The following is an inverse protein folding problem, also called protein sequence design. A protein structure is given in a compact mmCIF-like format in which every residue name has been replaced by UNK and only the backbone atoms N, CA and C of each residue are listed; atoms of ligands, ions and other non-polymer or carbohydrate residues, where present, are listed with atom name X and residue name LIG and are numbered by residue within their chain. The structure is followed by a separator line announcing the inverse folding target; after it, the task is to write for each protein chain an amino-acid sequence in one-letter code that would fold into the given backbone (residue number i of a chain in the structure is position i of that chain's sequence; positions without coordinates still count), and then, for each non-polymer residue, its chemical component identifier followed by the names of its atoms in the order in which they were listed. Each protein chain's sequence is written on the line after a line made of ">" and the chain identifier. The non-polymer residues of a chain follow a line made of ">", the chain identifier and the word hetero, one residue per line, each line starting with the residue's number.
data_IF_507691096471
#
_entry.id   IF_507691096471
#
_cell.length_a   1.000
_cell.length_b   1.000
_cell.length_c   1.000
_cell.angle_alpha   90.00
_cell.angle_beta   90.00
_cell.angle_gamma   90.00
#
_symmetry.space_group_name_H-M   'P 1'
#
loop_
_entity.id
_entity.type
_entity.pdbx_description
1 polymer ?
#
# COMPACT_ATOMS: atom_id res chain seq x y z
N UNK A 1 -10.50 8.76 -3.32
CA UNK A 1 -9.25 9.73 -2.88
C UNK A 1 -8.61 9.10 -2.74
N UNK A 2 -7.77 9.29 -2.87
CA UNK A 2 -6.34 8.69 -2.93
C UNK A 2 -5.31 8.97 -1.68
N UNK A 3 -4.88 8.56 -0.47
CA UNK A 3 -4.19 9.28 0.58
C UNK A 3 -2.88 8.49 -0.21
N UNK A 4 -1.75 9.06 -0.56
CA UNK A 4 -0.13 9.71 -0.83
C UNK A 4 0.57 10.01 0.77
N UNK A 5 1.67 9.36 0.76
CA UNK A 5 2.73 9.80 1.29
C UNK A 5 4.21 9.91 0.60
N UNK A 6 5.11 10.89 1.02
CA UNK A 6 6.34 10.68 0.54
C UNK A 6 7.28 9.76 0.77
N UNK A 7 8.29 9.11 -0.24
CA UNK A 7 9.18 8.26 0.72
C UNK A 7 10.26 8.87 1.14
N UNK A 8 11.09 8.27 2.50
CA UNK A 8 11.90 8.49 3.19
C UNK A 8 13.16 9.24 2.34
N UNK A 9 13.84 8.83 1.48
CA UNK A 9 15.08 8.73 0.73
C UNK A 9 15.01 9.70 -0.65
N UNK A 10 13.81 9.25 -1.40
CA UNK A 10 13.97 9.96 -2.69
C UNK A 10 12.34 10.98 -2.97
N UNK A 11 11.85 10.84 -1.56
CA UNK A 11 10.47 11.87 -1.63
C UNK A 11 9.58 11.85 -2.38
N UNK A 12 10.03 10.64 -3.08
CA UNK A 12 8.72 10.70 -3.93
C UNK A 12 7.58 10.32 -3.49
N UNK A 13 6.52 10.51 -4.06
CA UNK A 13 4.79 10.00 -4.05
C UNK A 13 4.40 8.57 -4.18
N UNK A 14 4.17 7.80 -3.07
CA UNK A 14 3.92 6.30 -2.90
C UNK A 14 2.85 6.56 -2.21
N UNK A 15 2.21 5.39 -2.49
CA UNK A 15 1.02 4.20 -1.54
C UNK A 15 1.65 4.30 -0.45
N UNK A 16 1.43 4.38 1.17
CA UNK A 16 2.30 3.99 2.55
C UNK A 16 2.10 2.23 1.86
N UNK A 17 3.44 1.97 2.66
CA UNK A 17 3.81 0.41 2.59
C UNK A 17 5.07 -0.16 3.54
N UNK A 18 4.75 -1.76 4.01
CA UNK A 18 5.56 -2.04 4.15
C UNK A 18 6.53 -3.14 4.00
N UNK A 19 7.46 -3.73 4.76
CA UNK A 19 7.70 -4.89 4.40
C UNK A 19 6.90 -6.14 5.28
N UNK A 20 7.30 -7.36 4.75
CA UNK A 20 6.71 -8.28 5.77
C UNK A 20 7.19 -8.35 6.63
N UNK A 21 6.54 -8.49 8.12
CA UNK A 21 6.83 -8.73 9.16
C UNK A 21 6.67 -10.82 9.60
N UNK A 22 7.45 -11.04 10.26
CA UNK A 22 6.94 -12.94 10.53
C UNK A 22 6.08 -12.63 11.60
N UNK A 23 4.99 -13.57 10.86
CA UNK A 23 4.24 -13.91 12.01
C UNK A 23 2.83 -12.57 11.19
N UNK A 24 2.83 -11.99 10.65
CA UNK A 24 1.80 -10.51 11.16
C UNK A 24 1.30 -11.04 9.35
N UNK A 25 0.14 -10.85 9.03
CA UNK A 25 -0.75 -11.03 7.58
C UNK A 25 -0.32 -10.00 6.70
N UNK A 26 -0.28 -10.10 5.80
CA UNK A 26 -0.40 -9.04 4.61
C UNK A 26 -0.93 -7.37 4.72
N UNK A 27 -2.62 -7.66 5.21
CA UNK A 27 -3.81 -7.05 5.42
C UNK A 27 -2.83 -6.04 6.63
N UNK A 28 -2.96 -6.85 7.85
CA UNK A 28 -2.05 -6.63 8.91
C UNK A 28 -0.79 -5.91 9.31
N UNK A 29 0.03 -6.18 8.25
CA UNK A 29 1.59 -5.53 8.25
C UNK A 29 0.96 -4.14 7.45
N UNK A 30 -0.51 -4.00 6.56
CA UNK A 30 -0.10 -2.98 5.90
C UNK A 30 -0.92 -1.83 6.35
N UNK A 31 -1.94 -2.28 7.58
CA UNK A 31 -2.60 -1.51 8.24
C UNK A 31 -1.89 -0.64 9.42
N UNK A 32 -0.72 -1.50 9.87
CA UNK A 32 0.17 -0.87 10.70
C UNK A 32 1.13 0.47 9.87
N UNK A 33 1.08 0.09 8.38
CA UNK A 33 2.23 0.97 8.13
C UNK A 33 0.82 2.48 7.43
N UNK A 34 -0.22 2.08 7.11
CA UNK A 34 -0.96 3.54 6.98
C UNK A 34 -1.12 4.04 8.01
N UNK A 35 -0.87 3.62 9.34
CA UNK A 35 -0.71 4.30 10.69
C UNK A 35 0.76 4.65 10.93
N UNK A 36 1.93 4.19 10.64
CA UNK A 36 2.94 4.33 11.06
C UNK A 36 3.14 5.89 9.76
N UNK A 37 3.06 5.34 8.82
CA UNK A 37 3.75 6.30 7.69
C UNK A 37 2.89 7.72 7.16
N UNK A 38 1.57 7.12 7.46
CA UNK A 38 0.03 7.97 7.08
C UNK A 38 -0.57 8.67 8.19
N UNK A 39 -0.36 8.29 9.56
CA UNK A 39 -1.38 8.34 10.64
C UNK A 39 -2.72 8.30 10.29
N UNK A 40 -3.24 7.10 9.80
CA UNK A 40 -4.39 6.56 9.31
C UNK A 40 -4.82 5.39 10.18
N UNK A 41 -6.19 5.62 10.86
CA UNK A 41 -6.52 4.52 11.92
C UNK A 41 -7.93 4.21 11.13
N UNK A 42 -8.31 2.20 10.90
CA UNK A 42 -9.54 2.40 10.24
C UNK A 42 -9.23 0.56 10.18
N UNK A 43 -9.97 0.18 8.94
CA UNK A 43 -10.03 -1.08 8.88
C UNK A 43 -9.74 -1.30 7.34
N UNK A 44 -8.41 -2.43 7.17
CA UNK A 44 -8.17 -3.03 6.10
C UNK A 44 -8.96 -4.08 5.58
N UNK A 45 -9.18 -3.69 4.50
CA UNK A 45 -9.72 -5.01 3.22
C UNK A 45 -8.67 -6.63 3.74
N UNK A 46 -10.14 -7.61 3.60
CA UNK A 46 -8.57 -8.77 3.77
C UNK A 46 -8.49 -9.24 2.34
N UNK A 47 -9.00 -8.79 1.32
CA UNK A 47 -8.77 -9.05 -0.14
C UNK A 47 -8.31 -7.64 -0.77
N UNK A 48 -6.46 -7.77 -1.38
CA UNK A 48 -5.98 -7.24 -2.33
C UNK A 48 -6.74 -7.11 -3.80
N UNK A 49 -6.91 -5.55 -4.33
CA UNK A 49 -7.24 -4.95 -5.06
C UNK A 49 -5.96 -5.36 -5.95
N UNK A 50 -5.02 -5.56 -5.89
CA UNK A 50 -3.80 -6.29 -6.96
C UNK A 50 -2.87 -5.66 -6.45
N UNK A 51 -2.03 -5.78 -7.43
CA UNK A 51 -0.26 -5.82 -7.15
C UNK A 51 0.26 -4.82 -8.05
N UNK A 52 1.46 -4.35 -7.40
CA UNK A 52 2.70 -3.68 -8.18
C UNK A 52 4.05 -4.17 -8.38
N UNK A 53 5.11 -4.15 -9.03
CA UNK A 53 6.53 -4.58 -8.63
C UNK A 53 7.45 -3.24 -8.65
N UNK A 54 8.17 -3.26 -8.28
CA UNK A 54 9.41 -2.54 -8.37
C UNK A 54 10.53 -3.15 -7.98
N UNK A 55 11.78 -2.41 -8.34
CA UNK A 55 13.38 -3.07 -7.98
C UNK A 55 13.77 -2.33 -6.84
N UNK A 56 14.07 -2.91 -5.89
CA UNK A 56 14.51 -2.21 -4.60
C UNK A 56 16.20 -2.50 -4.74
N UNK A 57 16.78 -1.21 -4.44
CA UNK A 57 18.07 -1.21 -4.39
C UNK A 57 18.10 -1.85 -2.62
N UNK A 58 18.95 -2.99 -2.84
CA UNK A 58 19.50 -3.43 -1.03
C UNK A 58 20.71 -2.57 -0.61
N UNK A 59 20.99 -2.62 0.51
CA UNK A 59 22.28 -2.15 1.33
C UNK A 59 23.53 -2.78 1.14
N UNK A 60 23.71 -4.03 0.24
CA UNK A 60 24.51 -4.55 -0.25
C UNK A 60 24.93 -3.83 -2.07
N UNK A 61 23.80 -3.12 -2.47
CA UNK A 61 23.86 -2.73 -3.56
C UNK A 61 23.03 -3.65 -4.96
N UNK A 62 22.68 -4.87 -4.49
CA UNK A 62 22.21 -5.57 -5.45
C UNK A 62 20.63 -5.19 -5.49
N UNK A 63 19.87 -5.32 -6.87
CA UNK A 63 18.48 -5.12 -6.95
C UNK A 63 17.67 -6.36 -6.59
N UNK A 64 16.64 -5.88 -5.72
CA UNK A 64 15.32 -7.34 -5.66
C UNK A 64 14.02 -6.54 -6.23
N UNK A 65 13.41 -7.78 -7.19
CA UNK A 65 12.20 -7.43 -7.57
C UNK A 65 11.31 -7.37 -5.89
N UNK A 66 10.75 -6.75 -6.00
CA UNK A 66 9.63 -6.69 -4.93
C UNK A 66 8.35 -6.52 -5.23
N UNK A 67 7.30 -7.63 -4.84
CA UNK A 67 6.43 -7.25 -5.04
C UNK A 67 4.87 -6.91 -4.24
N UNK A 68 4.32 -5.78 -4.45
CA UNK A 68 3.54 -5.22 -3.30
C UNK A 68 2.21 -5.40 -3.55
N UNK A 69 1.64 -5.81 -2.85
CA UNK A 69 -0.58 -6.25 -2.98
C UNK A 69 -0.58 -4.95 -1.97
N UNK A 70 -1.67 -4.72 -2.82
CA UNK A 70 -2.51 -3.52 -2.50
C UNK A 70 -4.03 -3.89 -2.17
N UNK A 71 -3.94 -3.16 -0.91
CA UNK A 71 -5.45 -3.60 -0.29
C UNK A 71 -6.76 -2.24 -0.16
N UNK A 72 -7.70 -2.22 0.00
CA UNK A 72 -8.28 -1.28 0.28
C UNK A 72 -8.67 -1.14 1.96
N UNK A 73 -8.61 0.85 2.28
CA UNK A 73 -8.89 0.19 3.37
C UNK A 73 -9.74 1.96 3.71
N UNK A 74 -10.77 1.49 4.44
CA UNK A 74 -11.56 1.81 5.51
C UNK A 74 -11.13 2.89 6.74
N UNK A 75 -11.41 4.14 6.23
CA UNK A 75 -10.51 5.19 7.24
C UNK A 75 -11.65 5.62 7.96
N UNK A 76 -11.50 5.91 9.64
CA UNK A 76 -12.17 5.98 10.73
C UNK A 76 -11.66 7.30 10.95
N UNK A 77 -10.52 7.66 11.03
CA UNK A 77 -9.64 8.71 11.86
C UNK A 77 -8.31 8.36 10.78
N UNK A 78 -7.68 10.29 10.94
CA UNK A 78 -6.74 10.38 10.60
C UNK A 78 -5.87 11.35 11.57
N UNK A 79 -5.11 10.96 11.74
CA UNK A 79 -4.20 11.81 13.42
C UNK A 79 -3.38 13.44 12.62
N UNK A 80 -3.65 13.74 13.36
CA UNK A 80 -2.78 15.21 13.44
C UNK A 80 -1.17 15.16 13.29
N UNK A 81 -1.07 14.47 14.46
CA UNK A 81 0.17 13.97 14.89
C UNK A 81 0.47 12.22 14.89
N UNK A 82 1.75 12.00 13.74
CA UNK A 82 1.28 10.85 13.84
C UNK A 82 3.03 10.09 13.37
N UNK A 83 3.78 8.34 14.12
CA UNK A 83 5.06 8.35 13.81
C UNK A 83 5.95 8.70 13.06
N UNK A 84 5.68 9.01 11.77
CA UNK A 84 6.97 9.25 11.00
C UNK A 84 6.46 10.58 10.08
N UNK A 85 5.61 11.61 10.80
CA UNK A 85 5.10 13.24 10.03
C UNK A 85 6.40 13.63 9.60
N UNK A 86 7.70 13.37 10.89
CA UNK A 86 8.56 14.29 10.31
C UNK A 86 9.90 14.05 9.08
N UNK A 87 9.47 12.91 8.86
CA UNK A 87 9.69 12.29 7.63
C UNK A 87 9.08 12.34 6.63
N UNK A 88 7.62 12.29 6.37
CA UNK A 88 6.93 11.94 5.04
C UNK A 88 6.32 13.46 5.21
N UNK A 89 5.61 13.63 4.25
CA UNK A 89 4.20 14.52 3.64
C UNK A 89 3.62 13.63 3.24
N UNK A 90 2.27 14.24 3.47
CA UNK A 90 0.85 13.30 3.48
C UNK A 90 -0.02 14.43 2.34
N UNK A 91 -1.13 13.64 1.38
CA UNK A 91 -1.38 14.00 0.24
C UNK A 91 -2.38 13.61 0.55
N UNK A 92 -3.80 13.90 0.08
CA UNK A 92 -5.06 13.65 -0.41
C UNK A 92 -4.98 13.41 -2.01
N UNK A 93 -5.08 13.01 -2.83
CA UNK A 93 -5.52 13.20 -4.32
C UNK A 93 -6.43 12.57 -4.78
N UNK A 94 -6.94 12.59 -5.81
CA UNK A 94 -7.15 11.83 -6.89
C UNK A 94 -6.61 10.96 -7.57
N UNK A 95 -7.86 9.69 -8.19
CA UNK A 95 -7.12 8.66 -8.38
C UNK A 95 -5.89 9.00 -9.65
N UNK A 96 -6.77 9.77 -10.26
CA UNK A 96 -5.75 10.46 -11.43
C UNK A 96 -4.12 10.81 -11.02
N UNK A 97 -4.64 11.85 -9.84
CA UNK A 97 -3.09 12.78 -9.70
C UNK A 97 -2.40 11.95 -8.82
N UNK A 98 -2.69 10.67 -8.46
CA UNK A 98 -2.22 9.18 -7.66
C UNK A 98 -1.75 8.97 -8.68
N UNK A 99 -1.87 8.42 -9.81
CA UNK A 99 -1.26 8.03 -10.76
C UNK A 99 -0.29 8.40 -11.73
N UNK A 100 -0.58 9.62 -11.83
CA UNK A 100 0.43 10.84 -12.20
C UNK A 100 1.72 10.71 -11.73
N UNK A 101 1.57 10.63 -10.36
CA UNK A 101 3.01 11.21 -9.04
C UNK A 101 3.50 9.94 -8.91
N UNK A 102 3.22 8.64 -9.33
CA UNK A 102 3.82 7.60 -9.12
C UNK A 102 4.83 6.63 -10.46
N UNK A 103 6.30 6.28 -9.80
CA UNK A 103 6.97 6.12 -11.23
C UNK A 103 6.50 4.31 -11.94
N UNK A 104 6.00 3.76 -10.81
CA UNK A 104 5.98 1.92 -11.24
C UNK A 104 4.05 2.33 -11.84
N UNK A 105 4.61 2.21 -13.17
CA UNK A 105 3.35 1.88 -14.49
C UNK A 105 2.42 1.32 -14.28
N UNK A 106 2.51 0.09 -13.19
CA UNK A 106 1.63 -0.86 -13.06
C UNK A 106 0.80 -0.58 -11.59
N UNK A 107 1.40 0.39 -11.30
CA UNK A 107 0.85 1.00 -10.07
C UNK A 107 0.02 2.11 -9.97
N UNK A 108 0.03 3.09 -11.37
CA UNK A 108 -0.48 3.99 -11.52
C UNK A 108 -1.37 3.59 -12.64
N UNK A 109 -1.78 2.24 -12.97
CA UNK A 109 -2.84 1.45 -13.63
C UNK A 109 -3.66 1.00 -12.97
N UNK A 110 -3.55 0.47 -11.67
CA UNK A 110 -4.06 -0.06 -10.41
C UNK A 110 -5.20 1.37 -9.53
N UNK A 111 -4.21 2.55 -9.67
CA UNK A 111 -4.77 3.76 -8.96
C UNK A 111 -5.76 4.00 -9.90
N UNK A 112 -5.65 4.41 -11.22
CA UNK A 112 -6.71 4.76 -12.47
C UNK A 112 -7.67 3.49 -12.09
N UNK A 113 -7.46 2.30 -12.10
CA UNK A 113 -8.86 1.70 -11.97
C UNK A 113 -9.77 1.58 -10.77
N UNK A 114 -9.12 2.77 -9.56
CA UNK A 114 -10.24 3.00 -8.53
C UNK A 114 -11.11 4.02 -8.80
N UNK A 115 -10.92 4.86 -10.07
CA UNK A 115 -11.59 5.56 -10.18
C UNK A 115 -13.07 4.95 -11.37
N UNK A 116 -12.92 3.78 -11.56
CA UNK A 116 -14.01 2.99 -12.88
C UNK A 116 -14.87 2.01 -11.95
N UNK A 117 -14.72 1.60 -10.69
CA UNK A 117 -15.61 1.56 -9.44
C UNK A 117 -15.28 1.59 -8.43
N UNK A 118 -16.62 2.15 -7.81
CA UNK A 118 -16.65 2.49 -6.49
C UNK A 118 -16.25 0.93 -5.51
N UNK A 119 -15.21 1.00 -4.11
CA UNK A 119 -15.36 -0.13 -3.56
C UNK A 119 -16.57 -0.78 -2.59
N UNK A 120 -17.13 -2.08 -3.58
CA UNK A 120 -18.01 -2.33 -3.02
C UNK A 120 -17.84 -2.97 -2.00
N UNK A 121 -17.98 -2.47 -0.73
CA UNK A 121 -17.98 -3.10 0.64
C UNK A 121 -18.88 -4.31 0.62
N UNK A 122 -19.55 -5.37 0.23
CA UNK A 122 -20.07 -6.50 1.05
C UNK A 122 -19.36 -7.59 1.12
N UNK A 123 -19.75 -7.67 2.35
CA UNK A 123 -18.93 -8.82 3.62
C UNK A 123 -19.36 -9.86 3.27
N UNK A 124 -18.89 -10.93 3.82
CA UNK A 124 -18.97 -12.22 4.32
C UNK A 124 -18.48 -13.99 3.54
N UNK A 125 -17.69 -14.25 4.49
CA UNK A 125 -17.60 -15.78 4.23
C UNK A 125 -16.22 -16.34 3.55
N UNK A 126 -15.76 -17.06 4.08
CA UNK A 126 -14.54 -18.00 3.84
C UNK A 126 -14.83 -19.51 3.47
N UNK A 127 -13.65 -20.06 2.48
CA UNK A 127 -13.00 -21.09 2.12
C UNK A 127 -12.10 -21.35 1.49
N UNK A 128 -11.19 -21.91 2.09
CA UNK A 128 -10.01 -23.03 1.43
C UNK A 128 -9.32 -22.78 -0.07
N UNK A 129 -7.85 -22.59 0.74
CA UNK A 129 -6.74 -23.36 -0.01
C UNK A 129 -6.50 -23.42 -1.59
N UNK A 130 -4.77 -23.50 -1.96
CA UNK A 130 -4.25 -24.16 -2.32
C UNK A 130 -2.92 -23.26 -3.08
N UNK A 131 -1.94 -23.71 -2.42
CA UNK A 131 -0.52 -23.44 -2.84
C UNK A 131 0.25 -23.62 -3.79
N UNK A 132 1.39 -22.69 -3.71
CA UNK A 132 2.57 -22.80 -4.72
C UNK A 132 3.74 -21.91 -4.23
N UNK A 133 4.77 -22.59 -3.60
CA UNK A 133 6.00 -21.77 -3.33
C UNK A 133 6.78 -21.22 -4.41
N UNK A 134 6.75 -19.89 -3.90
CA UNK A 134 8.14 -19.01 -4.83
C UNK A 134 8.89 -17.64 -3.85
N UNK A 135 10.07 -17.62 -2.98
CA UNK A 135 10.47 -17.21 -2.12
C UNK A 135 10.68 -16.10 -2.84
N UNK A 136 9.54 -15.35 -3.35
CA UNK A 136 9.79 -13.66 -3.52
C UNK A 136 9.65 -12.81 -2.11
N UNK A 137 9.89 -11.71 -1.53
CA UNK A 137 10.02 -11.08 -0.83
C UNK A 137 8.55 -9.93 -1.06
N UNK A 138 7.72 -9.87 -0.41
CA UNK A 138 6.57 -9.21 -0.40
C UNK A 138 6.59 -7.89 0.15
N UNK A 139 5.52 -6.77 0.03
CA UNK A 139 5.78 -6.20 0.77
C UNK A 139 3.92 -5.61 0.15
N UNK A 140 2.83 -5.03 1.34
CA UNK A 140 1.88 -4.76 1.12
C UNK A 140 1.61 -2.78 1.05
N UNK A 141 0.59 -2.68 0.29
CA UNK A 141 0.20 -1.45 -0.26
C UNK A 141 -1.05 -0.38 -0.14
N UNK A 142 -1.51 0.78 0.53
CA UNK A 142 -2.44 0.84 0.20
C UNK A 142 -2.97 2.13 -0.45
N UNK A 143 -3.79 2.28 -1.58
CA UNK A 143 -4.71 3.46 -2.09
C UNK A 143 -5.83 3.55 -1.42
N UNK A 144 -5.57 4.48 -0.26
CA UNK A 144 -7.18 5.08 0.02
C UNK A 144 -8.51 5.81 -0.69
#
# INVERSE_FOLDING_TARGET
>A
MVLMVTSRETKRWVVPKGWQEKNVSDPDQAAREAFEEAGVVGQVGAKAMGSYRYKKRLKNGSLKNVEVAVYPFEIEELLDEWPEMDERERRWMTPAQAALAVDEGSLAALLLGLAVEPPNVKGSRASRKSGLSAKNARASAYPL
#
